data_IF_485331486745
#
_entry.id   IF_485331486745
#
_cell.length_a   1.000
_cell.length_b   1.000
_cell.length_c   1.000
_cell.angle_alpha   90.00
_cell.angle_beta   90.00
_cell.angle_gamma   90.00
#
_symmetry.space_group_name_H-M   'P 1'
#
loop_
_entity.id
_entity.type
_entity.pdbx_description
1 polymer ?
#
# COMPACT_ATOMS: atom_id res chain seq x y z
N UNK A 1 -6.99 39.07 -42.48
CA UNK A 1 -6.29 37.97 -42.73
C UNK A 1 -6.25 37.03 -41.05
N UNK A 2 -6.64 35.77 -41.06
CA UNK A 2 -6.48 35.29 -39.84
C UNK A 2 -5.47 35.46 -38.53
N UNK A 3 -6.20 35.50 -37.24
CA UNK A 3 -5.88 34.77 -35.97
C UNK A 3 -4.66 34.08 -35.52
N UNK A 4 -3.46 34.50 -34.63
CA UNK A 4 -2.99 33.23 -33.85
C UNK A 4 -2.63 34.11 -32.60
N UNK A 5 -4.06 32.97 -31.92
CA UNK A 5 -3.71 32.65 -29.97
C UNK A 5 -2.59 32.17 -29.91
N UNK A 6 -1.92 32.29 -28.54
CA UNK A 6 -0.99 31.52 -28.10
C UNK A 6 -1.34 31.36 -26.63
N UNK A 7 -2.05 31.40 -26.03
CA UNK A 7 -2.38 30.74 -24.63
C UNK A 7 -0.69 30.29 -23.93
N UNK A 8 -0.36 30.69 -23.19
CA UNK A 8 0.87 29.84 -22.29
C UNK A 8 -0.16 29.53 -21.17
N UNK A 9 -1.20 28.82 -21.72
CA UNK A 9 -1.52 27.33 -20.63
C UNK A 9 -0.57 26.82 -20.23
N UNK A 10 0.48 26.41 -19.62
CA UNK A 10 1.42 25.99 -19.02
C UNK A 10 -0.20 25.17 -18.29
N UNK A 11 0.56 23.78 -18.32
CA UNK A 11 -0.23 22.97 -18.01
C UNK A 11 0.66 22.40 -16.39
N UNK A 12 -0.22 24.02 -15.30
CA UNK A 12 0.40 23.88 -14.48
C UNK A 12 -0.80 23.13 -13.32
N UNK A 13 0.23 21.82 -12.59
CA UNK A 13 -0.42 21.17 -11.51
C UNK A 13 -1.48 20.49 -11.38
N UNK A 14 -1.11 19.48 -12.48
CA UNK A 14 -2.92 18.42 -12.24
C UNK A 14 -2.10 17.26 -11.07
N UNK A 15 -0.71 17.03 -10.79
CA UNK A 15 -0.03 16.80 -9.62
C UNK A 15 -0.42 17.61 -8.71
N UNK A 16 -1.35 17.74 -7.98
CA UNK A 16 -1.22 18.43 -6.46
C UNK A 16 -0.38 17.44 -5.70
N UNK A 17 0.50 16.88 -5.29
CA UNK A 17 0.92 16.26 -4.73
C UNK A 17 0.49 16.55 -2.90
N UNK A 18 -0.53 15.86 -2.84
CA UNK A 18 -1.26 16.03 -1.48
C UNK A 18 -0.35 15.21 -0.46
N UNK A 19 0.12 16.36 0.46
CA UNK A 19 1.34 15.90 1.03
C UNK A 19 0.23 15.08 2.26
N UNK A 20 1.02 13.73 2.62
CA UNK A 20 -0.02 13.10 3.53
C UNK A 20 0.31 13.74 4.92
N UNK A 21 -1.20 13.80 5.87
CA UNK A 21 -1.29 14.25 7.06
C UNK A 21 -0.95 13.25 7.95
N UNK A 22 -0.32 13.32 8.79
CA UNK A 22 -0.28 12.25 10.31
C UNK A 22 -1.07 12.75 11.53
N UNK A 23 -1.59 11.66 11.95
CA UNK A 23 -2.04 10.19 11.79
C UNK A 23 -2.68 9.73 10.56
N UNK A 24 -2.91 9.23 9.80
CA UNK A 24 -3.53 8.42 8.84
C UNK A 24 -3.58 7.12 9.01
N UNK A 25 -5.13 6.81 9.02
CA UNK A 25 -5.37 5.49 8.71
C UNK A 25 -6.02 5.05 7.63
N UNK A 26 -5.66 3.66 6.87
CA UNK A 26 -5.93 3.46 5.58
C UNK A 26 -6.07 1.90 5.70
N UNK A 27 -6.53 0.90 4.93
CA UNK A 27 -6.38 -0.21 4.26
C UNK A 27 -5.44 -0.85 3.76
N UNK A 28 -4.50 -1.31 4.05
CA UNK A 28 -3.15 -1.93 3.88
C UNK A 28 -3.71 -3.26 3.00
N UNK A 29 -3.88 -2.93 1.42
CA UNK A 29 -4.16 -4.71 1.09
C UNK A 29 -2.71 -4.87 0.18
N UNK A 30 -2.13 -5.87 0.73
CA UNK A 30 -0.89 -7.12 0.17
C UNK A 30 -1.25 -8.34 -0.75
N UNK A 31 -0.81 -8.17 -1.77
CA UNK A 31 -1.00 -9.60 -2.94
C UNK A 31 0.61 -10.50 -2.77
N UNK A 32 0.63 -11.77 -2.30
CA UNK A 32 0.77 -12.65 -2.31
C UNK A 32 1.01 -13.82 -3.90
N UNK A 33 1.72 -13.96 -4.21
CA UNK A 33 1.99 -15.54 -5.35
C UNK A 33 1.78 -16.87 -4.29
N UNK A 34 1.06 -17.21 -4.78
CA UNK A 34 0.34 -18.71 -4.10
C UNK A 34 1.40 -19.71 -3.99
N UNK A 35 2.48 -19.45 -3.40
CA UNK A 35 2.98 -20.96 -2.83
C UNK A 35 3.41 -21.16 -1.49
N UNK A 36 2.90 -20.20 -0.52
CA UNK A 36 2.69 -20.93 0.74
C UNK A 36 1.18 -20.36 1.41
N UNK A 37 1.04 -21.35 2.77
CA UNK A 37 -0.53 -21.38 3.32
C UNK A 37 -0.87 -20.33 3.58
N UNK A 38 -2.21 -20.00 3.62
CA UNK A 38 -2.90 -18.90 4.05
C UNK A 38 -2.20 -18.21 5.78
N UNK A 39 -2.73 -19.23 6.24
CA UNK A 39 -2.11 -18.49 8.11
C UNK A 39 -0.91 -17.86 7.89
N UNK A 40 0.40 -18.75 7.59
CA UNK A 40 1.16 -18.71 7.29
C UNK A 40 1.96 -17.32 6.82
N UNK A 41 1.26 -16.80 5.49
CA UNK A 41 1.06 -15.28 4.70
C UNK A 41 0.32 -14.36 5.96
N UNK A 42 -0.62 -14.72 6.38
CA UNK A 42 -1.31 -13.94 7.14
C UNK A 42 -0.39 -13.58 8.71
N UNK A 43 0.17 -14.45 8.98
CA UNK A 43 1.14 -14.42 10.20
C UNK A 43 2.73 -13.38 10.10
N UNK A 44 2.81 -13.71 8.75
CA UNK A 44 4.11 -12.91 8.35
C UNK A 44 3.93 -11.41 8.34
N UNK A 45 2.73 -11.44 7.78
CA UNK A 45 2.67 -10.11 7.25
C UNK A 45 1.87 -8.92 8.36
N UNK A 46 1.52 -10.19 9.22
CA UNK A 46 1.23 -9.23 10.75
C UNK A 46 2.60 -9.01 11.54
N UNK A 47 3.20 -9.91 12.00
CA UNK A 47 4.61 -9.71 12.39
C UNK A 47 6.05 -8.54 11.94
N UNK A 48 5.43 -8.47 10.41
CA UNK A 48 6.24 -7.49 9.74
C UNK A 48 5.23 -5.49 10.02
N UNK A 49 4.20 -5.79 10.04
CA UNK A 49 3.41 -4.72 10.65
C UNK A 49 3.60 -4.13 12.58
N UNK A 50 3.75 -5.55 13.29
CA UNK A 50 4.14 -5.39 14.60
C UNK A 50 5.33 -5.18 14.74
N UNK A 51 6.46 -5.61 13.91
CA UNK A 51 7.90 -5.46 13.52
C UNK A 51 8.33 -3.67 13.48
N UNK A 52 7.15 -3.55 12.50
CA UNK A 52 7.37 -1.65 12.26
C UNK A 52 6.61 -0.81 13.74
N UNK A 53 6.14 -1.35 14.80
CA UNK A 53 5.43 -0.66 15.66
C UNK A 53 4.20 0.12 14.96
N UNK A 54 3.34 -0.69 14.09
CA UNK A 54 2.65 -0.20 13.32
C UNK A 54 1.02 -0.68 14.28
N UNK A 55 0.25 0.09 14.48
CA UNK A 55 -1.34 -0.60 15.32
C UNK A 55 -2.32 -0.94 13.88
N UNK A 56 -2.65 -1.99 13.96
CA UNK A 56 -2.97 -3.01 13.18
C UNK A 56 -4.14 -3.42 13.85
N UNK A 57 -5.44 -3.66 12.64
CA UNK A 57 -6.57 -4.80 12.50
C UNK A 57 -6.62 -5.22 11.33
N UNK A 58 -6.92 -6.74 11.38
CA UNK A 58 -7.16 -7.53 9.71
C UNK A 58 -8.40 -7.63 9.72
N UNK A 59 -8.80 -7.25 8.67
CA UNK A 59 -9.97 -6.94 7.62
C UNK A 59 -10.61 -7.67 7.17
N UNK A 60 -9.53 -8.45 6.06
CA UNK A 60 -10.04 -9.85 5.18
C UNK A 60 -9.26 -10.45 4.28
N UNK A 61 -9.39 -11.04 3.68
CA UNK A 61 -8.19 -12.06 2.76
C UNK A 61 -9.22 -12.66 1.66
N UNK A 62 -8.95 -12.29 0.44
CA UNK A 62 -9.69 -13.20 -0.95
C UNK A 62 -8.32 -13.98 -1.81
N UNK A 63 -8.84 -15.06 -1.76
CA UNK A 63 -8.16 -16.19 -2.76
C UNK A 63 -8.69 -15.24 -4.47
N UNK A 64 -7.69 -15.24 -5.01
CA UNK A 64 -7.72 -15.15 -6.67
C UNK A 64 -8.78 -15.91 -7.28
N UNK A 65 -9.88 -15.70 -8.10
CA UNK A 65 -10.69 -16.59 -8.78
C UNK A 65 -10.16 -17.93 -9.53
N UNK A 66 -8.67 -17.71 -9.96
CA UNK A 66 -7.87 -18.64 -10.69
C UNK A 66 -6.79 -19.47 -9.67
N UNK A 67 -7.25 -18.70 -8.44
CA UNK A 67 -6.29 -19.62 -7.11
C UNK A 67 -5.00 -18.99 -6.79
N UNK A 68 -4.19 -17.87 -8.05
CA UNK A 68 -2.63 -17.76 -8.12
C UNK A 68 -2.32 -16.84 -7.13
N UNK A 69 -3.37 -16.43 -6.54
CA UNK A 69 -2.85 -15.02 -5.64
C UNK A 69 -3.88 -15.17 -4.39
N UNK A 70 -3.83 -14.71 -3.20
CA UNK A 70 -4.13 -14.39 -2.44
C UNK A 70 -3.83 -12.92 -2.05
N UNK A 71 -5.01 -12.40 -2.11
CA UNK A 71 -4.99 -10.79 -1.31
C UNK A 71 -5.54 -10.84 0.42
N UNK A 72 -4.64 -10.28 1.26
CA UNK A 72 -4.68 -9.64 2.64
C UNK A 72 -4.75 -8.16 2.55
N UNK A 73 -6.02 -7.91 3.65
CA UNK A 73 -6.11 -6.50 4.09
C UNK A 73 -6.05 -6.42 5.38
N UNK A 74 -5.39 -5.65 5.62
CA UNK A 74 -4.88 -5.44 7.02
C UNK A 74 -5.48 -3.61 7.09
N UNK A 75 -6.08 -3.26 8.22
CA UNK A 75 -6.30 -1.88 8.52
C UNK A 75 -5.01 -1.19 9.69
N UNK A 76 -4.34 -0.52 9.36
CA UNK A 76 -3.42 0.41 9.05
C UNK A 76 -3.42 1.72 10.06
N UNK A 77 -2.52 2.21 11.02
CA UNK A 77 -2.30 3.38 11.64
C UNK A 77 -0.74 3.75 11.57
N UNK A 78 -0.90 4.83 10.95
CA UNK A 78 0.85 5.19 10.69
C UNK A 78 0.62 6.79 11.28
N UNK A 79 1.46 6.73 11.97
CA UNK A 79 2.05 8.20 13.19
C UNK A 79 2.93 8.84 12.56
N UNK A 80 3.44 8.80 11.52
CA UNK A 80 4.45 9.67 11.36
C UNK A 80 5.41 9.14 9.89
N UNK A 81 5.81 9.58 9.09
CA UNK A 81 6.63 9.64 7.38
C UNK A 81 7.42 8.59 7.51
N UNK A 82 8.47 8.27 8.72
CA UNK A 82 9.48 7.63 9.36
C UNK A 82 8.87 5.93 9.45
N UNK A 83 7.96 6.07 10.14
CA UNK A 83 7.29 4.58 10.28
C UNK A 83 6.49 4.30 8.69
N UNK A 84 5.67 4.97 7.99
CA UNK A 84 5.18 4.73 6.90
C UNK A 84 6.65 4.25 5.96
N UNK A 85 7.76 5.01 6.18
CA UNK A 85 8.85 4.51 4.98
C UNK A 85 9.36 3.08 5.96
N UNK A 86 9.77 2.88 7.19
CA UNK A 86 9.64 1.25 7.74
C UNK A 86 9.32 0.59 7.17
N UNK A 87 7.86 0.59 7.29
CA UNK A 87 6.91 -0.35 6.87
C UNK A 87 6.78 -0.60 5.78
N UNK A 88 6.89 0.14 4.84
CA UNK A 88 7.31 -0.25 3.00
C UNK A 88 8.71 -1.01 3.14
N UNK A 89 9.88 -0.45 3.85
CA UNK A 89 10.93 -1.45 3.72
C UNK A 89 10.73 -2.93 4.22
N UNK A 90 10.08 -2.81 5.25
CA UNK A 90 9.82 -4.29 5.81
C UNK A 90 8.95 -5.29 4.85
N UNK A 91 7.94 -4.69 4.49
CA UNK A 91 7.03 -5.44 3.25
C UNK A 91 7.75 -5.52 2.22
N UNK A 92 8.63 -5.36 1.65
CA UNK A 92 10.01 -5.18 0.29
C UNK A 92 10.42 -6.86 1.15
N UNK A 93 10.67 -7.13 1.94
CA UNK A 93 11.24 -8.88 2.25
C UNK A 93 10.38 -9.65 2.93
N UNK A 94 9.28 -9.15 2.68
CA UNK A 94 8.13 -10.54 2.55
C UNK A 94 8.49 -11.44 1.29
N UNK A 95 8.79 -12.83 1.71
CA UNK A 95 8.71 -13.76 0.58
C UNK A 95 7.30 -13.80 -0.46
N UNK A 96 7.20 -13.86 -1.37
CA UNK A 96 6.01 -13.95 -2.78
C UNK A 96 4.97 -12.47 -2.31
N UNK A 97 5.69 -11.45 -1.82
CA UNK A 97 5.11 -10.40 -1.79
C UNK A 97 5.27 -9.93 -3.70
N UNK A 98 3.99 -9.69 -4.31
CA UNK A 98 3.66 -9.87 -5.46
C UNK A 98 3.30 -7.82 -5.86
N UNK A 99 2.33 -7.34 -4.64
CA UNK A 99 2.07 -6.41 -4.35
C UNK A 99 1.74 -5.84 -3.16
N UNK A 100 1.75 -4.20 -2.62
CA UNK A 100 1.07 -3.53 -1.27
C UNK A 100 1.14 -2.45 -1.67
N UNK A 101 -0.70 -1.94 -1.66
CA UNK A 101 -1.23 -0.51 -1.53
C UNK A 101 -1.88 -0.54 -0.20
#
# INVERSE_FOLDING_TARGET
MKNNIFNSDSPTDLFNQKEIEYPVNYDLKVIFETAGAFDILKRNLELVIEDAGVPHKFVSARHSNKGKYVSLTVNVTIRDSDQLQYLYQRLKLLPGIKFAV
#
